data_IF_088171331058
#
_entry.id   IF_088171331058
#
_cell.length_a   1.000
_cell.length_b   1.000
_cell.length_c   1.000
_cell.angle_alpha   90.00
_cell.angle_beta   90.00
_cell.angle_gamma   90.00
#
_symmetry.space_group_name_H-M   'P 1'
#
loop_
_entity.id
_entity.type
_entity.pdbx_description
1 polymer ?
#
# COMPACT_ATOMS: atom_id res chain seq x y z
N UNK A 1 -8.00 -16.13 -14.76
CA UNK A 1 -8.46 -17.13 -13.34
C UNK A 1 -7.35 -17.89 -13.04
N UNK A 2 -6.24 -19.21 -13.84
CA UNK A 2 -5.24 -19.35 -13.97
C UNK A 2 -3.94 -18.65 -13.17
N UNK A 3 -3.82 -17.71 -13.29
CA UNK A 3 -2.55 -17.13 -12.95
C UNK A 3 -3.09 -16.40 -11.59
N UNK A 4 -4.72 -16.32 -11.21
CA UNK A 4 -4.56 -16.06 -9.65
C UNK A 4 -4.49 -17.02 -8.92
N UNK A 5 -4.63 -18.67 -9.20
CA UNK A 5 -5.08 -19.58 -8.92
C UNK A 5 -3.35 -19.80 -8.29
N UNK A 6 -2.43 -20.00 -9.52
CA UNK A 6 -0.87 -20.07 -9.49
C UNK A 6 -0.28 -19.24 -8.57
N UNK A 7 -1.05 -17.64 -7.91
CA UNK A 7 -0.14 -16.77 -7.10
C UNK A 7 -0.28 -17.17 -5.50
N UNK A 8 -2.02 -17.78 -5.44
CA UNK A 8 -1.97 -18.43 -3.89
C UNK A 8 -1.25 -19.31 -3.65
N UNK A 9 -0.81 -20.22 -4.58
CA UNK A 9 0.06 -21.38 -4.28
C UNK A 9 1.12 -21.32 -3.88
N UNK A 10 1.80 -20.52 -4.73
CA UNK A 10 3.39 -19.63 -3.94
C UNK A 10 2.92 -19.17 -2.98
N UNK A 11 2.16 -18.69 -2.53
CA UNK A 11 1.40 -18.20 -1.30
C UNK A 11 1.77 -19.16 0.15
N UNK A 12 0.94 -19.95 -0.42
CA UNK A 12 0.53 -20.97 0.79
C UNK A 12 2.25 -21.49 0.64
N UNK A 13 2.57 -22.09 -0.10
CA UNK A 13 3.92 -22.93 -0.29
C UNK A 13 4.55 -21.80 0.44
N UNK A 14 5.09 -20.48 0.32
CA UNK A 14 6.20 -19.44 1.08
C UNK A 14 5.46 -19.77 2.85
N UNK A 15 4.44 -19.65 2.97
CA UNK A 15 3.90 -19.68 4.42
C UNK A 15 4.24 -20.60 4.93
N UNK A 16 3.83 -21.74 4.39
CA UNK A 16 4.24 -23.64 4.55
C UNK A 16 5.71 -23.52 5.07
N UNK A 17 6.90 -22.88 4.29
CA UNK A 17 7.73 -23.07 4.49
C UNK A 17 8.39 -22.22 5.93
N UNK A 18 7.84 -21.04 6.27
CA UNK A 18 8.28 -20.09 7.45
C UNK A 18 7.43 -20.58 9.04
N UNK A 19 5.94 -20.92 8.33
CA UNK A 19 5.28 -21.81 9.14
C UNK A 19 5.61 -23.05 9.31
N UNK A 20 5.88 -24.11 8.86
CA UNK A 20 6.33 -25.33 9.06
C UNK A 20 7.04 -26.12 9.28
N UNK A 21 8.51 -25.38 9.32
CA UNK A 21 9.22 -25.51 10.70
C UNK A 21 8.85 -25.84 11.68
N UNK A 22 8.53 -24.52 12.49
CA UNK A 22 7.82 -24.10 13.55
C UNK A 22 6.59 -25.53 14.14
N UNK A 23 6.19 -25.49 13.08
CA UNK A 23 4.65 -26.45 13.79
C UNK A 23 4.97 -27.92 13.54
N UNK A 24 6.19 -28.24 12.61
CA UNK A 24 6.69 -29.28 13.00
C UNK A 24 7.71 -29.61 14.06
N UNK A 25 8.56 -28.77 14.40
CA UNK A 25 9.08 -29.18 15.88
C UNK A 25 8.44 -29.15 16.89
N UNK A 26 6.67 -28.27 17.19
CA UNK A 26 5.79 -28.26 18.01
C UNK A 26 5.18 -29.69 18.28
N UNK A 27 4.82 -30.55 16.97
CA UNK A 27 4.10 -31.84 16.54
C UNK A 27 4.97 -32.52 16.95
N UNK A 28 6.46 -32.55 16.86
CA UNK A 28 7.58 -33.43 17.13
C UNK A 28 7.33 -33.66 18.57
N UNK A 29 7.33 -32.56 19.32
CA UNK A 29 6.82 -32.61 20.87
C UNK A 29 5.81 -32.85 21.47
N UNK A 30 5.01 -32.31 20.79
CA UNK A 30 3.83 -33.06 21.17
C UNK A 30 3.69 -34.62 21.35
N UNK A 31 4.09 -35.02 20.24
CA UNK A 31 3.98 -37.02 19.76
C UNK A 31 5.22 -36.99 20.75
N UNK A 32 5.89 -36.76 21.20
CA UNK A 32 7.11 -37.18 22.38
C UNK A 32 6.58 -36.71 23.58
N UNK A 33 6.09 -35.66 24.15
CA UNK A 33 5.08 -35.72 25.44
C UNK A 33 3.97 -37.04 25.80
N UNK A 34 3.48 -37.10 24.44
CA UNK A 34 2.04 -38.08 24.55
C UNK A 34 2.43 -39.57 24.43
N UNK A 35 3.88 -39.95 23.76
CA UNK A 35 4.27 -41.21 24.19
C UNK A 35 4.76 -41.19 25.03
N UNK A 36 5.28 -40.18 26.15
CA UNK A 36 6.12 -40.33 27.27
C UNK A 36 5.22 -40.78 28.08
N UNK A 37 4.18 -39.95 28.62
CA UNK A 37 2.86 -40.28 29.45
C UNK A 37 2.33 -41.17 28.78
N UNK A 38 2.21 -42.04 28.02
CA UNK A 38 1.50 -43.49 27.30
C UNK A 38 2.23 -44.46 28.06
N UNK A 39 3.84 -44.64 27.95
CA UNK A 39 4.80 -45.56 28.02
C UNK A 39 5.24 -45.48 29.51
N UNK A 40 5.11 -44.17 30.34
CA UNK A 40 5.97 -44.25 31.69
C UNK A 40 5.04 -43.68 32.49
N UNK A 41 3.73 -43.41 33.02
CA UNK A 41 2.35 -43.57 33.25
C UNK A 41 2.44 -43.58 35.01
N UNK A 42 3.66 -43.10 35.16
CA UNK A 42 4.28 -42.86 36.36
C UNK A 42 4.35 -41.78 37.13
N UNK A 43 4.09 -40.43 36.39
CA UNK A 43 4.22 -38.97 36.64
C UNK A 43 2.62 -38.80 36.53
N UNK A 44 1.75 -38.70 37.60
CA UNK A 44 0.47 -38.22 37.29
C UNK A 44 1.09 -36.52 37.77
N UNK A 45 1.41 -35.65 36.54
CA UNK A 45 1.91 -34.15 36.73
C UNK A 45 0.15 -33.30 36.54
N UNK A 46 -0.42 -33.47 37.94
CA UNK A 46 -1.32 -32.74 37.88
C UNK A 46 -1.29 -30.99 37.63
N UNK A 47 -1.01 -30.81 36.49
CA UNK A 47 -1.17 -29.07 36.44
C UNK A 47 -2.15 -28.83 36.61
N UNK A 48 -2.30 -27.96 37.69
CA UNK A 48 -3.50 -27.17 38.09
C UNK A 48 -3.94 -26.30 36.84
N UNK A 49 -4.80 -26.52 37.07
CA UNK A 49 -5.56 -26.08 35.01
C UNK A 49 -5.73 -24.59 35.50
N UNK A 50 -6.35 -24.02 36.29
CA UNK A 50 -6.29 -22.83 36.50
C UNK A 50 -5.21 -21.14 36.38
N UNK A 51 -3.78 -21.79 36.90
CA UNK A 51 -2.94 -21.19 35.78
C UNK A 51 -2.88 -20.82 33.90
N UNK A 52 -3.29 -22.48 33.71
CA UNK A 52 -2.89 -22.91 31.99
C UNK A 52 -4.01 -21.52 31.46
N UNK A 53 -5.54 -21.39 32.08
CA UNK A 53 -6.41 -21.23 31.88
C UNK A 53 -6.61 -19.60 31.76
N UNK A 54 -5.90 -18.80 32.91
CA UNK A 54 -5.27 -17.72 32.81
C UNK A 54 -4.27 -16.98 31.64
N UNK A 55 -3.19 -18.21 31.69
CA UNK A 55 -1.92 -17.83 30.53
C UNK A 55 -2.97 -17.61 29.23
N UNK A 56 -3.63 -19.03 29.07
CA UNK A 56 -4.07 -19.03 27.57
C UNK A 56 -5.12 -17.91 27.06
N UNK A 57 -5.95 -17.21 28.07
CA UNK A 57 -7.09 -16.45 28.02
C UNK A 57 -5.98 -14.78 27.46
N UNK A 58 -4.88 -14.47 28.15
CA UNK A 58 -4.00 -13.73 28.02
C UNK A 58 -3.37 -13.81 26.40
N UNK A 59 -3.02 -14.90 26.02
CA UNK A 59 -2.03 -15.57 25.06
C UNK A 59 -3.27 -14.96 23.98
N UNK A 60 -4.73 -15.22 24.06
CA UNK A 60 -5.84 -14.85 23.03
C UNK A 60 -6.01 -13.10 23.08
N UNK A 61 -5.96 -12.62 23.80
CA UNK A 61 -5.98 -11.27 23.79
C UNK A 61 -5.26 -10.60 23.09
N UNK A 62 -3.94 -10.80 23.73
CA UNK A 62 -2.32 -9.85 23.29
C UNK A 62 -2.45 -10.61 21.52
N UNK A 63 -2.63 -11.64 20.95
CA UNK A 63 -2.63 -12.46 19.76
C UNK A 63 -3.84 -11.65 19.31
N UNK A 64 -4.83 -11.45 19.59
CA UNK A 64 -5.89 -10.87 18.94
C UNK A 64 -5.78 -9.05 18.73
N UNK A 65 -5.12 -8.63 20.01
CA UNK A 65 -4.94 -6.77 19.15
C UNK A 65 -3.71 -6.90 18.27
N UNK A 66 -2.92 -7.54 18.25
CA UNK A 66 -1.88 -7.94 17.69
C UNK A 66 -2.84 -7.90 16.03
N UNK A 67 -3.32 -8.64 15.48
CA UNK A 67 -3.69 -9.05 14.50
C UNK A 67 -4.65 -8.18 13.84
N UNK A 68 -5.83 -7.92 14.82
CA UNK A 68 -6.44 -6.44 14.87
C UNK A 68 -5.72 -5.00 14.11
N UNK A 69 -4.79 -4.92 14.74
CA UNK A 69 -3.94 -3.92 14.45
C UNK A 69 -3.60 -4.01 12.90
N UNK A 70 -2.57 -4.83 12.71
CA UNK A 70 -2.23 -5.23 11.56
C UNK A 70 -3.15 -5.51 10.05
N UNK A 71 -4.09 -5.93 10.99
CA UNK A 71 -5.61 -5.91 9.89
C UNK A 71 -6.34 -4.36 9.56
N UNK A 72 -6.37 -3.24 10.61
CA UNK A 72 -6.83 -2.34 10.70
C UNK A 72 -5.51 -1.61 9.28
N UNK A 73 -4.67 -1.71 9.81
CA UNK A 73 -3.49 -0.59 8.97
C UNK A 73 -3.19 -1.48 7.24
N UNK A 74 -3.62 -2.69 6.99
CA UNK A 74 -3.57 -3.22 5.69
C UNK A 74 -5.05 -3.01 5.36
N UNK A 75 -6.24 -2.29 6.50
CA UNK A 75 -7.90 -2.02 5.40
C UNK A 75 -7.57 -0.82 5.06
N UNK A 76 -6.94 0.08 5.91
CA UNK A 76 -6.54 1.45 5.52
C UNK A 76 -5.93 1.80 4.45
N UNK A 77 -4.85 1.17 4.08
CA UNK A 77 -3.73 0.66 2.97
C UNK A 77 -4.90 0.11 1.60
N UNK A 78 -5.77 -0.61 1.88
CA UNK A 78 -6.69 -1.12 0.61
C UNK A 78 -7.74 -0.10 0.42
N UNK A 79 -7.88 0.53 1.60
CA UNK A 79 -9.04 1.90 1.55
C UNK A 79 -8.48 3.13 0.27
N UNK A 80 -7.32 3.57 0.72
CA UNK A 80 -6.63 4.45 0.18
C UNK A 80 -6.40 4.37 -1.22
N UNK A 81 -5.98 3.06 -1.42
CA UNK A 81 -5.71 2.75 -3.02
C UNK A 81 -7.05 2.56 -4.28
N UNK A 82 -8.00 1.72 -3.52
CA UNK A 82 -9.40 2.28 -3.49
C UNK A 82 -9.54 3.55 -4.16
N UNK A 83 -9.52 4.37 -3.36
CA UNK A 83 -9.76 5.89 -3.50
C UNK A 83 -8.56 6.79 -4.76
N UNK A 84 -7.58 6.30 -4.64
CA UNK A 84 -6.61 6.49 -5.75
C UNK A 84 -7.17 6.21 -6.65
N UNK A 85 -7.31 4.83 -7.25
CA UNK A 85 -8.31 4.47 -8.25
C UNK A 85 -9.68 5.35 -9.00
N UNK A 86 -10.36 5.49 -7.91
CA UNK A 86 -11.51 6.20 -8.32
C UNK A 86 -11.29 7.31 -8.77
N UNK A 87 -10.45 8.19 -7.81
CA UNK A 87 -10.41 9.50 -8.45
C UNK A 87 -9.14 9.65 -9.72
N UNK A 88 -8.36 8.88 -9.76
CA UNK A 88 -7.48 8.34 -10.86
C UNK A 88 -8.81 8.28 -12.35
N UNK A 89 -9.71 7.52 -12.48
CA UNK A 89 -10.70 7.93 -13.32
C UNK A 89 -11.83 8.75 -13.57
N UNK A 90 -11.81 9.35 -12.03
CA UNK A 90 -12.73 10.38 -12.58
C UNK A 90 -11.77 12.15 -12.97
N UNK A 91 -10.43 11.97 -12.14
CA UNK A 91 -9.63 13.11 -12.89
C UNK A 91 -9.26 12.91 -14.64
N UNK A 92 -9.02 11.35 -15.35
CA UNK A 92 -9.52 11.22 -16.87
C UNK A 92 -10.30 11.59 -17.41
N UNK A 93 -11.57 11.25 -17.08
CA UNK A 93 -13.08 11.65 -17.45
C UNK A 93 -12.85 13.33 -17.00
N UNK A 94 -13.09 14.06 -16.38
CA UNK A 94 -12.75 15.36 -15.94
C UNK A 94 -11.80 16.10 -16.94
N UNK A 95 -10.46 15.53 -17.10
CA UNK A 95 -9.90 15.81 -18.63
C UNK A 95 -9.84 15.85 -19.74
N UNK A 96 -11.04 14.51 -20.26
CA UNK A 96 -11.44 14.50 -21.41
C UNK A 96 -12.63 15.49 -21.74
N UNK A 97 -13.36 15.44 -20.85
CA UNK A 97 -14.92 16.22 -20.48
C UNK A 97 -14.77 17.59 -20.83
N UNK A 98 -14.10 17.99 -19.61
CA UNK A 98 -14.04 19.61 -18.96
C UNK A 98 -13.10 20.63 -20.21
N UNK A 99 -11.93 20.24 -20.57
CA UNK A 99 -10.79 20.91 -20.87
C UNK A 99 -12.10 20.87 -22.42
N UNK A 100 -11.44 22.52 -22.90
CA UNK A 100 -12.29 22.37 -24.24
C UNK A 100 -11.18 22.41 -25.31
N UNK A 101 -11.71 22.06 -26.52
CA UNK A 101 -10.66 21.61 -27.58
C UNK A 101 -11.01 22.92 -28.67
N UNK A 102 -9.43 23.15 -28.69
CA UNK A 102 -9.66 24.67 -29.49
C UNK A 102 -9.96 24.34 -31.15
N UNK A 103 -10.43 25.10 -31.81
CA UNK A 103 -10.90 25.61 -33.25
C UNK A 103 -10.99 23.81 -33.54
N UNK A 104 -12.05 23.28 -32.95
CA UNK A 104 -12.09 21.35 -33.49
C UNK A 104 -11.19 20.46 -33.75
N UNK A 105 -9.96 20.95 -33.43
CA UNK A 105 -8.85 20.06 -32.70
C UNK A 105 -8.99 19.66 -31.25
N UNK A 106 -8.29 18.24 -30.98
CA UNK A 106 -8.04 17.88 -29.94
C UNK A 106 -7.11 18.60 -29.07
N UNK A 107 -7.44 18.94 -27.92
CA UNK A 107 -6.16 19.78 -27.00
C UNK A 107 -5.37 18.93 -26.93
N UNK A 108 -3.95 18.89 -27.14
CA UNK A 108 -2.65 18.63 -27.24
C UNK A 108 -2.50 18.40 -25.76
N UNK A 109 -2.88 19.05 -24.31
CA UNK A 109 -2.86 19.12 -22.87
C UNK A 109 -3.53 17.95 -22.21
N UNK A 110 -4.64 17.57 -22.88
CA UNK A 110 -5.64 16.19 -22.34
C UNK A 110 -4.53 15.10 -22.77
N UNK A 111 -4.13 15.05 -23.29
CA UNK A 111 -2.83 13.90 -23.89
C UNK A 111 -1.96 14.08 -22.83
N UNK A 112 -1.45 15.16 -22.31
CA UNK A 112 -0.25 15.39 -21.66
C UNK A 112 -0.48 14.87 -19.99
N UNK A 113 -1.89 15.58 -19.86
CA UNK A 113 -2.24 15.59 -18.31
C UNK A 113 -2.69 14.24 -18.20
N UNK A 114 -3.03 13.17 -19.01
CA UNK A 114 -3.25 11.62 -18.87
C UNK A 114 -1.75 11.02 -19.49
N UNK A 115 -0.98 11.57 -19.32
CA UNK A 115 0.60 10.06 -19.36
C UNK A 115 0.94 11.06 -18.17
N UNK A 116 0.97 12.19 -17.58
CA UNK A 116 1.70 12.45 -16.72
C UNK A 116 0.83 11.81 -15.31
N UNK A 117 -0.15 11.50 -15.28
CA UNK A 117 -1.20 10.94 -14.56
C UNK A 117 -0.73 9.78 -14.30
N UNK A 118 -0.03 9.18 -15.59
CA UNK A 118 0.25 7.73 -15.47
C UNK A 118 1.51 8.24 -14.91
N UNK A 119 2.73 8.63 -14.61
CA UNK A 119 3.46 8.49 -14.70
C UNK A 119 3.82 9.05 -12.68
N UNK A 120 2.88 9.84 -12.43
CA UNK A 120 2.56 10.38 -11.40
C UNK A 120 2.12 8.96 -10.01
N UNK A 121 1.09 8.11 -10.51
CA UNK A 121 0.73 6.85 -9.86
C UNK A 121 2.18 6.04 -9.84
N UNK A 122 2.56 5.42 -11.11
CA UNK A 122 3.60 4.76 -11.53
C UNK A 122 5.08 5.03 -10.02
N UNK A 123 5.71 6.74 -10.40
CA UNK A 123 6.38 7.30 -9.51
C UNK A 123 6.02 6.69 -7.51
N UNK A 124 4.79 7.38 -7.55
CA UNK A 124 3.86 7.01 -6.07
C UNK A 124 4.09 5.26 -5.62
N UNK A 125 4.08 4.25 -6.44
CA UNK A 125 3.91 2.98 -6.29
C UNK A 125 5.40 2.56 -6.03
N UNK A 126 6.51 3.46 -6.84
CA UNK A 126 7.67 3.38 -6.60
C UNK A 126 8.26 3.79 -5.26
N UNK A 127 8.06 5.41 -4.99
CA UNK A 127 8.34 5.80 -3.48
C UNK A 127 7.41 5.11 -2.74
N UNK A 128 6.59 4.86 -2.60
CA UNK A 128 6.54 4.08 -0.92
C UNK A 128 7.07 2.58 -0.93
N UNK A 129 7.76 2.26 -1.82
CA UNK A 129 8.37 1.12 -1.69
C UNK A 129 9.95 1.36 -1.80
N UNK A 130 9.88 2.08 -1.30
CA UNK A 130 11.65 3.27 -1.46
C UNK A 130 12.25 2.83 -2.82
N UNK A 131 11.66 3.03 -3.90
CA UNK A 131 12.45 2.63 -5.27
C UNK A 131 12.29 3.91 -5.86
N UNK A 132 13.45 4.06 -6.85
CA UNK A 132 13.39 5.41 -7.67
C UNK A 132 12.28 5.02 -8.84
N UNK A 133 11.51 6.07 -9.00
CA UNK A 133 10.65 6.37 -10.10
C UNK A 133 10.38 5.18 -11.35
N UNK A 134 10.28 4.50 -12.32
CA UNK A 134 10.77 3.71 -13.41
C UNK A 134 11.11 4.63 -14.41
N UNK A 135 12.16 4.21 -14.55
CA UNK A 135 13.06 4.90 -16.28
C UNK A 135 11.85 5.37 -17.77
N UNK A 136 10.70 4.33 -17.88
CA UNK A 136 9.38 3.86 -18.37
C UNK A 136 8.84 5.05 -18.60
N UNK A 137 8.24 5.89 -17.10
CA UNK A 137 7.51 6.50 -17.04
C UNK A 137 8.13 8.44 -16.93
N UNK A 138 9.38 7.95 -17.10
CA UNK A 138 9.99 9.44 -17.01
C UNK A 138 9.72 10.21 -18.51
N UNK A 139 9.55 9.30 -19.69
CA UNK A 139 9.21 9.90 -20.94
C UNK A 139 8.04 10.67 -21.24
N UNK A 140 7.02 10.42 -19.94
CA UNK A 140 5.80 11.28 -19.73
C UNK A 140 6.15 12.90 -19.38
N UNK A 141 7.32 13.03 -18.56
CA UNK A 141 7.03 14.17 -17.59
C UNK A 141 8.37 14.95 -18.53
N UNK A 142 8.63 16.51 -19.41
CA UNK A 142 9.03 17.17 -19.47
C UNK A 142 10.76 17.17 -18.77
N UNK A 143 12.04 16.84 -19.58
CA UNK A 143 13.52 16.87 -19.17
C UNK A 143 13.70 17.57 -18.40
N UNK A 144 13.47 18.81 -18.46
CA UNK A 144 13.30 20.21 -17.68
C UNK A 144 13.04 19.84 -16.12
N UNK A 145 12.14 19.74 -16.14
CA UNK A 145 11.32 19.20 -14.82
C UNK A 145 11.53 18.20 -13.93
N UNK A 146 11.88 17.24 -14.93
CA UNK A 146 12.50 15.96 -14.24
C UNK A 146 13.73 16.62 -13.80
N UNK A 147 14.78 16.96 -14.12
CA UNK A 147 15.97 17.51 -13.86
C UNK A 147 16.08 18.49 -12.55
N UNK A 148 14.94 19.29 -12.60
CA UNK A 148 14.60 20.20 -11.41
C UNK A 148 13.68 19.73 -9.85
N UNK A 149 13.08 18.72 -10.21
CA UNK A 149 12.38 18.31 -9.10
C UNK A 149 12.73 16.62 -8.71
N UNK A 150 13.62 15.58 -10.17
CA UNK A 150 13.88 15.10 -9.76
C UNK A 150 15.07 14.02 -8.53
N UNK A 151 15.54 15.06 -8.15
CA UNK A 151 16.36 15.20 -6.45
C UNK A 151 15.21 15.70 -5.30
N UNK A 152 14.02 15.79 -5.39
CA UNK A 152 13.47 16.23 -4.56
C UNK A 152 12.84 14.66 -3.84
N UNK A 153 12.77 14.55 -2.32
CA UNK A 153 11.94 13.60 -1.79
C UNK A 153 11.01 13.02 -2.01
N UNK A 154 9.61 13.92 -2.44
CA UNK A 154 8.42 12.94 -3.28
C UNK A 154 8.40 13.96 -4.47
N UNK A 155 8.80 13.24 -5.49
CA UNK A 155 8.90 13.62 -7.23
C UNK A 155 7.24 13.23 -7.73
N UNK A 156 6.29 12.35 -6.52
CA UNK A 156 5.41 12.12 -7.27
C UNK A 156 4.14 13.44 -6.80
N UNK A 157 4.40 14.24 -5.91
CA UNK A 157 3.64 15.61 -5.51
C UNK A 157 3.81 16.37 -6.89
N UNK A 158 5.43 16.44 -6.62
CA UNK A 158 5.76 17.38 -7.74
C UNK A 158 5.49 17.58 -9.01
N UNK A 159 4.84 16.09 -9.63
CA UNK A 159 4.34 15.99 -10.92
C UNK A 159 2.93 16.19 -10.82
N UNK A 160 2.33 16.08 -9.45
CA UNK A 160 0.76 16.77 -9.23
C UNK A 160 0.61 17.87 -9.91
N UNK A 161 1.57 18.47 -8.78
CA UNK A 161 1.80 20.28 -8.77
C UNK A 161 2.10 20.69 -10.04
N UNK A 162 2.85 20.21 -11.43
CA UNK A 162 2.64 20.46 -12.29
C UNK A 162 1.55 20.43 -13.34
N UNK A 163 0.70 18.98 -12.75
CA UNK A 163 -0.43 19.11 -13.50
C UNK A 163 -1.55 19.92 -13.74
N UNK A 164 -1.52 20.74 -11.63
CA UNK A 164 -2.46 21.86 -11.81
C UNK A 164 -1.90 23.12 -12.65
N UNK A 165 -0.60 23.06 -12.72
CA UNK A 165 0.41 24.25 -12.98
C UNK A 165 -0.59 24.29 -14.96
N UNK A 166 -0.36 23.48 -15.15
CA UNK A 166 -0.78 23.21 -16.91
C UNK A 166 -2.26 23.66 -16.52
N UNK A 167 -3.51 23.02 -15.96
CA UNK A 167 -5.17 23.57 -15.94
C UNK A 167 -4.65 24.90 -15.43
N UNK A 168 -4.19 25.73 -14.38
CA UNK A 168 -4.01 26.65 -14.72
C UNK A 168 -3.29 27.35 -15.70
N UNK A 169 -2.55 27.17 -16.50
CA UNK A 169 -2.48 27.99 -17.83
C UNK A 169 -3.79 27.22 -19.00
N UNK A 170 -4.49 26.72 -18.99
CA UNK A 170 -5.75 26.21 -19.87
C UNK A 170 -6.66 27.18 -19.38
N UNK A 171 -7.11 27.32 -18.01
CA UNK A 171 -7.81 28.60 -17.47
C UNK A 171 -7.45 29.79 -18.04
N UNK A 172 -5.89 30.71 -18.14
CA UNK A 172 -5.70 31.46 -18.39
C UNK A 172 -6.17 31.46 -20.43
N UNK A 173 -5.73 30.54 -20.91
CA UNK A 173 -5.68 30.50 -22.58
C UNK A 173 -7.18 30.20 -22.53
N UNK A 174 -8.49 30.58 -21.73
CA UNK A 174 -9.79 30.07 -21.88
C UNK A 174 -9.91 28.96 -22.56
N UNK A 175 -9.34 28.06 -21.94
CA UNK A 175 -9.77 26.55 -22.35
C UNK A 175 -10.54 25.90 -21.67
N UNK A 176 -10.50 26.63 -20.12
CA UNK A 176 -10.90 26.30 -19.17
C UNK A 176 -11.87 27.49 -18.13
N UNK A 177 -13.38 26.83 -17.95
CA UNK A 177 -14.24 28.29 -16.96
C UNK A 177 -13.66 27.92 -15.16
N UNK A 178 -13.65 28.99 -14.23
CA UNK A 178 -13.46 28.86 -13.23
C UNK A 178 -14.34 27.89 -12.32
N UNK A 179 -15.31 27.51 -13.17
CA UNK A 179 -16.30 26.07 -12.03
C UNK A 179 -15.65 24.93 -12.83
N UNK A 180 -15.21 24.52 -13.72
CA UNK A 180 -14.24 23.29 -14.54
C UNK A 180 -13.12 23.22 -13.43
N UNK A 181 -12.28 24.19 -13.51
CA UNK A 181 -11.11 24.48 -13.32
C UNK A 181 -10.99 24.00 -11.69
N UNK A 182 -12.46 24.43 -10.76
CA UNK A 182 -12.33 24.63 -9.46
C UNK A 182 -12.76 22.59 -8.95
N UNK A 183 -13.33 22.19 -10.25
CA UNK A 183 -13.70 20.66 -10.16
C UNK A 183 -12.50 19.72 -10.56
N UNK A 184 -11.54 20.38 -11.03
CA UNK A 184 -10.36 19.54 -11.42
C UNK A 184 -9.45 19.22 -10.31
N UNK A 185 -9.05 21.14 -9.77
CA UNK A 185 -8.42 21.08 -8.77
C UNK A 185 -9.07 20.26 -7.41
N UNK A 186 -10.71 20.10 -6.87
CA UNK A 186 -10.70 19.41 -6.36
C UNK A 186 -10.38 17.79 -5.98
N UNK A 187 -10.20 17.46 -7.95
CA UNK A 187 -10.42 15.93 -7.64
C UNK A 187 -8.55 15.49 -7.83
N UNK A 188 -7.65 16.78 -7.99
CA UNK A 188 -6.19 16.44 -7.62
C UNK A 188 -5.74 16.83 -5.82
N UNK A 189 -6.67 17.48 -5.34
CA UNK A 189 -6.60 17.35 -3.76
C UNK A 189 -7.22 16.18 -3.32
N UNK A 190 -7.90 15.36 -4.20
CA UNK A 190 -8.58 14.11 -3.23
C UNK A 190 -7.21 13.15 -3.20
N UNK A 191 -7.17 13.04 -4.93
CA UNK A 191 -5.27 12.46 -5.26
C UNK A 191 -4.16 12.35 -4.10
N UNK A 192 -4.39 14.10 -3.64
CA UNK A 192 -2.80 14.32 -2.95
C UNK A 192 -3.55 14.16 -1.21
N UNK A 193 -4.72 13.72 -1.08
CA UNK A 193 -5.10 13.39 0.48
C UNK A 193 -5.18 11.53 0.35
N UNK A 194 -5.12 11.20 -0.48
CA UNK A 194 -4.81 9.49 -0.75
C UNK A 194 -3.14 9.01 -0.42
N UNK A 195 -3.10 10.18 -1.53
CA UNK A 195 -1.21 10.01 -1.34
C UNK A 195 -0.65 10.28 -0.18
N UNK A 196 -1.10 11.50 0.52
CA UNK A 196 -0.49 11.80 2.22
C UNK A 196 -0.91 10.62 3.11
N UNK A 197 -1.87 10.12 3.04
CA UNK A 197 -2.70 8.86 4.08
C UNK A 197 -1.79 7.25 3.71
N UNK A 198 -1.16 7.05 2.14
CA UNK A 198 -0.36 6.21 1.88
C UNK A 198 1.24 6.28 2.81
N UNK A 199 1.46 7.62 2.49
CA UNK A 199 2.92 7.93 2.30
C UNK A 199 3.03 8.16 4.34
N UNK A 200 1.80 8.33 5.09
CA UNK A 200 1.52 8.34 6.66
C UNK A 200 2.11 7.06 6.91
N UNK A 201 1.05 5.70 6.18
CA UNK A 201 1.07 4.69 6.56
C UNK A 201 2.39 3.98 6.36
N UNK A 202 3.39 4.36 5.27
CA UNK A 202 4.92 3.88 4.79
C UNK A 202 6.08 4.11 5.97
N UNK A 203 5.34 5.70 6.45
CA UNK A 203 6.59 6.17 7.13
C UNK A 203 6.32 6.05 8.57
N UNK A 204 5.06 5.26 9.50
CA UNK A 204 4.54 5.29 10.37
C UNK A 204 5.48 3.85 10.92
N UNK A 205 6.43 3.33 11.59
CA UNK A 205 6.63 2.39 12.35
C UNK A 205 5.37 1.83 13.05
N UNK A 206 5.18 0.35 13.16
CA UNK A 206 4.02 -0.42 14.00
C UNK A 206 4.54 0.39 15.66
N UNK A 207 3.97 0.23 16.39
CA UNK A 207 4.05 0.35 18.07
C UNK A 207 5.32 -0.73 18.54
N UNK A 208 6.30 0.02 19.17
CA UNK A 208 7.47 -1.22 19.83
C UNK A 208 6.89 -2.25 20.16
N UNK A 209 5.72 -2.47 20.82
CA UNK A 209 5.74 -3.70 21.26
C UNK A 209 5.38 -4.80 20.05
N UNK A 210 4.97 -4.16 19.15
CA UNK A 210 4.23 -5.17 17.71
C UNK A 210 6.03 -5.59 16.81
N UNK A 211 6.54 -4.83 17.18
CA UNK A 211 8.27 -4.77 16.67
C UNK A 211 9.09 -5.65 17.33
N UNK A 212 9.13 -5.59 18.47
CA UNK A 212 10.21 -6.34 19.33
C UNK A 212 10.33 -8.14 19.11
N UNK A 213 8.96 -8.47 18.52
CA UNK A 213 9.18 -9.83 17.95
C UNK A 213 9.39 -9.87 16.41
N UNK A 214 9.69 -9.19 15.61
CA UNK A 214 9.59 -8.92 14.37
C UNK A 214 10.54 -9.06 13.73
N UNK A 215 11.81 -7.99 14.95
CA UNK A 215 12.90 -8.09 14.18
C UNK A 215 13.93 -8.95 14.92
N UNK A 216 13.90 -9.34 15.88
CA UNK A 216 14.90 -10.58 15.92
C UNK A 216 14.80 -12.18 15.04
N UNK A 217 13.97 -11.75 13.78
CA UNK A 217 13.30 -12.76 13.23
C UNK A 217 13.64 -12.38 12.02
N UNK A 218 14.33 -11.60 12.00
CA UNK A 218 14.81 -10.57 10.31
C UNK A 218 16.49 -10.78 10.11
N UNK A 219 17.00 -10.62 11.64
CA UNK A 219 18.61 -10.63 11.98
C UNK A 219 19.46 -11.70 12.35
N UNK A 220 18.85 -13.01 11.97
CA UNK A 220 18.89 -14.30 11.90
C UNK A 220 18.49 -14.86 10.44
#
# INVERSE_FOLDING_TARGET
MKAAIIKKYRLIIKTMGYVGWALFWLLLWDVAVTVDFMLFLTTKINLPLMPLTLLGSALVVLISFRNSSAYNRWWEARTLWGAMVNNSRSFARQVLTLLDDPEGEVNPVKATLLRRHVAYVNCLAAHLKGRPCPDEVRAFIPAEEFARNGATNNFANDILTGSATLLAREYKAGHLDSIRLARLESTLVDLSNAQGGMERIANTPLPYPCLLYTSDAADE
#
